data_IF_905065893014
#
_entry.id   IF_905065893014
#
_cell.length_a   1.000
_cell.length_b   1.000
_cell.length_c   1.000
_cell.angle_alpha   90.00
_cell.angle_beta   90.00
_cell.angle_gamma   90.00
#
_symmetry.space_group_name_H-M   'P 1'
#
loop_
_entity.id
_entity.type
_entity.pdbx_description
1 polymer ?
#
# COMPACT_ATOMS: atom_id res chain seq x y z
N UNK A 1 -5.40 -32.27 3.34
CA UNK A 1 -5.27 -31.04 2.42
C UNK A 1 -4.27 -30.14 3.24
N UNK A 2 -3.71 -29.81 2.01
CA UNK A 2 -2.61 -28.50 2.50
C UNK A 2 -2.90 -27.65 2.86
N UNK A 3 -4.09 -27.00 3.62
CA UNK A 3 -4.35 -25.76 4.12
C UNK A 3 -3.06 -24.23 3.27
N UNK A 4 -3.63 -24.43 1.97
CA UNK A 4 -3.59 -22.92 0.96
C UNK A 4 -3.28 -21.48 2.11
N UNK A 5 -3.44 -21.37 3.02
CA UNK A 5 -3.32 -19.89 3.83
C UNK A 5 -2.12 -18.99 3.52
N UNK A 6 -2.57 -18.26 3.17
CA UNK A 6 -1.95 -16.92 2.42
C UNK A 6 -1.26 -16.24 4.03
N UNK A 7 0.18 -15.73 3.62
CA UNK A 7 0.76 -14.95 5.10
C UNK A 7 1.52 -14.23 4.27
N UNK A 8 1.84 -12.99 4.97
CA UNK A 8 3.36 -12.73 4.80
C UNK A 8 3.91 -13.05 3.60
N UNK A 9 4.35 -13.97 4.46
CA UNK A 9 5.88 -14.32 3.64
C UNK A 9 5.29 -15.91 2.61
N UNK A 10 4.35 -15.63 2.29
CA UNK A 10 3.19 -15.84 0.59
C UNK A 10 2.27 -15.76 0.43
N UNK A 11 2.10 -14.62 -0.06
CA UNK A 11 1.73 -13.25 -1.15
C UNK A 11 0.92 -13.68 -2.46
N UNK A 12 2.06 -14.39 -3.17
CA UNK A 12 1.83 -14.76 -4.60
C UNK A 12 0.20 -14.55 -4.99
N UNK A 13 -0.08 -14.31 -5.76
CA UNK A 13 -1.17 -14.38 -6.82
C UNK A 13 -1.97 -13.10 -6.47
N UNK A 14 -3.10 -13.40 -7.27
CA UNK A 14 -4.59 -12.48 -7.70
C UNK A 14 -5.26 -11.71 -6.38
N UNK A 15 -5.25 -10.56 -5.80
CA UNK A 15 -5.96 -10.12 -4.67
C UNK A 15 -7.44 -8.92 -5.66
N UNK A 16 -8.43 -9.01 -4.39
CA UNK A 16 -9.27 -8.45 -4.75
C UNK A 16 -9.57 -7.03 -3.53
N UNK A 17 -9.76 -5.71 -3.94
CA UNK A 17 -10.09 -4.96 -3.30
C UNK A 17 -11.57 -5.33 -2.20
N UNK A 18 -11.59 -5.37 -1.34
CA UNK A 18 -13.13 -5.00 -0.57
C UNK A 18 -13.08 -4.00 -0.57
N UNK A 19 -14.09 -3.22 -1.30
CA UNK A 19 -14.23 -1.90 -0.88
C UNK A 19 -15.38 -1.30 0.46
N UNK A 20 -15.66 -2.24 0.90
CA UNK A 20 -16.54 -2.19 1.71
C UNK A 20 -16.53 -1.93 3.07
N UNK A 21 -14.64 -2.56 2.84
CA UNK A 21 -13.91 -2.74 4.33
C UNK A 21 -12.71 -1.87 3.85
N UNK A 22 -12.46 -0.72 3.00
CA UNK A 22 -11.89 -0.21 2.62
C UNK A 22 -12.31 1.52 2.71
N UNK A 23 -11.21 1.96 3.01
CA UNK A 23 -11.30 3.59 2.97
C UNK A 23 -11.30 3.86 1.66
N UNK A 24 -12.05 5.64 1.70
CA UNK A 24 -11.73 6.45 0.51
C UNK A 24 -10.84 6.98 0.56
N UNK A 25 -10.01 6.83 -0.78
CA UNK A 25 -8.40 6.91 -1.22
C UNK A 25 -8.50 8.99 -1.90
N UNK A 26 -9.90 9.61 -1.97
CA UNK A 26 -9.29 10.37 -2.47
C UNK A 26 -8.74 11.90 -1.75
N UNK A 27 -8.76 12.05 -0.69
CA UNK A 27 -7.99 12.68 0.07
C UNK A 27 -6.19 12.61 0.51
N UNK A 28 -6.10 11.22 0.27
CA UNK A 28 -4.36 10.85 0.15
C UNK A 28 -4.27 11.32 -1.19
N UNK A 29 -4.72 11.16 -2.52
CA UNK A 29 -4.40 11.50 -4.19
C UNK A 29 -4.52 13.07 -4.25
N UNK A 30 -5.39 13.95 -3.42
CA UNK A 30 -5.37 15.02 -3.37
C UNK A 30 -3.94 15.49 -2.36
N UNK A 31 -3.49 15.26 -1.64
CA UNK A 31 -2.07 14.84 -0.76
C UNK A 31 -0.80 14.76 -1.77
N UNK A 32 -0.98 13.90 -2.27
CA UNK A 32 0.04 13.16 -3.38
C UNK A 32 0.00 14.52 -4.89
N UNK A 33 -0.81 15.26 -4.94
CA UNK A 33 -1.04 16.15 -6.15
C UNK A 33 -1.51 15.79 -7.15
N UNK A 34 -2.42 14.26 -7.31
CA UNK A 34 -3.09 14.06 -8.49
C UNK A 34 -4.35 14.78 -8.99
N UNK A 35 -4.80 15.45 -9.77
CA UNK A 35 -5.99 16.01 -10.18
C UNK A 35 -7.08 15.82 -10.05
N UNK A 36 -7.81 16.51 -9.87
CA UNK A 36 -9.55 16.32 -9.66
C UNK A 36 -9.65 15.32 -10.30
N UNK A 37 -10.11 15.56 -11.66
CA UNK A 37 -10.40 14.81 -13.13
C UNK A 37 -9.55 13.40 -12.89
N UNK A 38 -9.07 12.94 -12.67
CA UNK A 38 -8.50 12.08 -12.63
C UNK A 38 -8.89 11.01 -10.52
N UNK A 39 -8.47 11.70 -9.81
CA UNK A 39 -9.24 11.44 -8.17
C UNK A 39 -10.86 11.04 -8.77
N UNK A 40 -11.63 11.91 -9.60
CA UNK A 40 -13.04 11.97 -10.06
C UNK A 40 -13.12 10.50 -10.48
N UNK A 41 -12.59 10.19 -11.75
CA UNK A 41 -11.94 9.00 -12.45
C UNK A 41 -11.87 7.58 -11.78
N UNK A 42 -10.67 7.75 -10.78
CA UNK A 42 -10.60 6.42 -10.13
C UNK A 42 -11.80 6.17 -8.93
N UNK A 43 -12.54 7.10 -8.48
CA UNK A 43 -13.94 7.00 -7.89
C UNK A 43 -14.87 6.26 -8.21
N UNK A 44 -14.86 6.60 -9.72
CA UNK A 44 -16.12 6.01 -10.42
C UNK A 44 -15.33 4.47 -10.93
N UNK A 45 -14.29 4.51 -11.69
CA UNK A 45 -13.94 3.21 -11.60
C UNK A 45 -14.08 2.01 -10.88
N UNK A 46 -13.54 2.20 -9.26
CA UNK A 46 -13.48 1.59 -8.47
C UNK A 46 -15.25 1.48 -7.91
N UNK A 47 -15.93 2.05 -8.28
CA UNK A 47 -17.77 1.94 -8.05
C UNK A 47 -18.02 1.28 -9.42
N UNK A 48 -17.42 0.53 -10.25
CA UNK A 48 -17.89 -0.30 -11.55
C UNK A 48 -17.42 -1.18 -11.49
N UNK A 49 -15.82 -1.09 -11.40
CA UNK A 49 -15.45 -2.61 -10.62
C UNK A 49 -14.45 -2.44 -9.64
N UNK A 50 -14.47 -3.82 -8.85
CA UNK A 50 -13.49 -3.42 -7.61
C UNK A 50 -11.82 -3.81 -7.83
N UNK A 51 -11.43 -3.10 -7.24
CA UNK A 51 -9.56 -2.88 -7.90
C UNK A 51 -8.98 -4.31 -7.60
N UNK A 52 -8.43 -4.96 -8.70
CA UNK A 52 -7.37 -5.59 -8.19
C UNK A 52 -5.68 -5.77 -8.14
N UNK A 53 -5.34 -6.71 -7.50
CA UNK A 53 -3.89 -6.24 -7.53
C UNK A 53 -3.45 -7.76 -7.52
N UNK A 54 -1.60 -8.00 -8.45
CA UNK A 54 -1.44 -9.01 -8.73
C UNK A 54 -0.21 -9.23 -8.05
N UNK A 55 0.04 -10.03 -6.89
CA UNK A 55 1.50 -9.56 -5.88
C UNK A 55 2.05 -10.74 -6.64
N UNK A 56 3.78 -10.77 -7.14
CA UNK A 56 4.46 -11.29 -6.88
C UNK A 56 5.64 -11.37 -6.01
N UNK A 57 6.47 -12.13 -4.96
CA UNK A 57 6.60 -12.07 -3.80
C UNK A 57 8.05 -13.19 -4.14
N UNK A 58 9.38 -12.84 -4.30
CA UNK A 58 10.37 -13.62 -3.93
C UNK A 58 11.24 -13.72 -2.84
N UNK A 59 10.06 -14.27 -2.24
CA UNK A 59 10.24 -14.64 -0.55
C UNK A 59 11.16 -13.87 0.34
N UNK A 60 11.72 -13.22 1.12
CA UNK A 60 12.26 -12.27 1.59
C UNK A 60 12.45 -10.89 0.81
N UNK A 61 12.76 -11.25 -0.32
CA UNK A 61 14.13 -10.25 -0.85
C UNK A 61 13.20 -9.34 -1.81
N UNK A 62 12.44 -9.80 -2.66
CA UNK A 62 11.22 -8.65 -3.36
C UNK A 62 9.93 -8.87 -3.42
N UNK A 63 8.94 -7.93 -3.66
CA UNK A 63 7.56 -8.08 -3.68
C UNK A 63 7.02 -6.76 -4.68
N UNK A 64 6.37 -7.51 -5.50
CA UNK A 64 5.82 -6.86 -6.64
C UNK A 64 4.77 -6.95 -7.00
N UNK A 65 3.75 -5.41 -6.84
CA UNK A 65 2.48 -5.38 -6.52
C UNK A 65 1.93 -4.91 -7.67
N UNK A 66 1.37 -5.27 -8.79
CA UNK A 66 1.05 -4.63 -10.27
C UNK A 66 -0.56 -4.94 -9.95
N UNK A 67 -1.30 -3.09 -10.34
CA UNK A 67 -2.37 -2.92 -9.49
C UNK A 67 -3.08 -2.78 -11.45
N UNK A 68 -4.37 -3.51 -11.46
CA UNK A 68 -4.78 -4.15 -12.30
C UNK A 68 -6.07 -2.77 -12.06
N UNK A 69 -5.25 -1.41 -12.98
CA UNK A 69 -6.18 -0.52 -14.03
C UNK A 69 -7.51 -0.57 -14.61
N UNK A 70 -8.19 0.23 -14.59
CA UNK A 70 -9.35 0.33 -16.21
C UNK A 70 -8.32 0.33 -16.91
N UNK A 71 -9.10 0.49 -18.27
CA UNK A 71 -8.16 0.86 -19.58
C UNK A 71 -7.74 2.34 -19.95
N UNK A 72 -8.39 3.41 -19.33
CA UNK A 72 -8.25 4.52 -18.97
C UNK A 72 -7.14 5.23 -17.86
N UNK A 73 -6.68 4.12 -16.92
CA UNK A 73 -6.05 4.54 -16.17
C UNK A 73 -4.06 3.88 -16.27
N UNK A 74 -3.29 4.83 -15.77
CA UNK A 74 -2.03 4.02 -16.21
C UNK A 74 -1.60 2.60 -15.48
N UNK A 75 -1.62 1.89 -15.77
CA UNK A 75 -1.01 0.44 -14.94
C UNK A 75 -0.13 1.11 -13.42
N UNK A 76 -0.39 0.69 -12.49
CA UNK A 76 0.89 1.21 -11.44
C UNK A 76 1.56 -0.04 -11.01
N UNK A 77 2.66 0.14 -10.83
CA UNK A 77 3.62 -1.21 -10.42
C UNK A 77 4.36 -0.78 -9.04
N UNK A 78 4.23 -1.30 -7.90
CA UNK A 78 4.74 -0.91 -6.99
C UNK A 78 6.12 -1.50 -6.54
N UNK A 79 7.11 -1.58 -6.35
CA UNK A 79 8.74 -2.23 -6.08
C UNK A 79 8.91 -2.16 -4.78
N UNK A 80 8.77 -3.33 -3.67
CA UNK A 80 9.44 -3.21 -2.56
C UNK A 80 10.26 -4.29 -2.69
N UNK A 81 11.60 -3.69 -1.77
CA UNK A 81 13.23 -4.73 -1.63
C UNK A 81 13.36 -5.00 -0.56
N UNK A 82 12.72 -5.55 0.65
CA UNK A 82 12.59 -5.48 2.37
C UNK A 82 13.93 -5.86 2.71
N UNK A 83 14.45 -7.17 1.40
CA UNK A 83 16.28 -7.55 2.20
C UNK A 83 17.18 -6.36 2.24
N UNK A 84 17.04 -5.21 1.45
CA UNK A 84 18.05 -4.16 1.62
C UNK A 84 17.94 -3.11 2.39
N UNK A 85 16.76 -2.43 2.56
CA UNK A 85 16.13 -1.10 3.46
C UNK A 85 17.16 -0.18 2.90
N UNK A 86 17.05 0.10 1.83
CA UNK A 86 17.74 1.01 0.68
C UNK A 86 16.68 1.65 0.30
N UNK A 87 17.31 3.38 -0.21
CA UNK A 87 16.02 4.31 -0.96
C UNK A 87 16.28 4.07 -2.47
N UNK A 88 15.32 3.87 -3.02
CA UNK A 88 15.34 3.50 -4.36
C UNK A 88 14.49 4.96 -5.31
N UNK A 89 14.90 4.98 -6.25
CA UNK A 89 14.17 6.07 -7.08
C UNK A 89 13.34 5.61 -7.99
N UNK A 90 12.08 6.12 -8.37
CA UNK A 90 11.90 5.12 -9.43
C UNK A 90 10.89 6.60 -9.76
N UNK A 91 10.18 6.34 -11.16
CA UNK A 91 9.26 7.36 -11.87
C UNK A 91 8.30 6.48 -11.69
N UNK A 92 7.02 6.96 -10.94
CA UNK A 92 5.69 6.58 -10.80
C UNK A 92 4.77 7.71 -11.91
N UNK A 93 3.91 6.76 -12.54
CA UNK A 93 2.81 7.65 -14.07
C UNK A 93 1.86 8.80 -13.22
N UNK A 94 1.69 8.20 -12.09
CA UNK A 94 -0.07 8.93 -11.68
C UNK A 94 1.05 10.75 -11.22
N UNK A 95 2.11 9.96 -9.84
CA UNK A 95 2.70 11.50 -8.57
C UNK A 95 4.39 11.36 -8.93
N UNK A 96 4.84 11.18 -10.23
CA UNK A 96 6.09 12.04 -10.54
C UNK A 96 7.14 11.08 -10.29
N UNK A 97 8.04 11.37 -10.35
CA UNK A 97 9.30 10.81 -9.15
C UNK A 97 9.46 10.83 -7.72
N UNK A 98 9.46 9.70 -7.63
CA UNK A 98 9.36 9.49 -5.80
C UNK A 98 10.90 8.86 -5.19
N UNK A 99 11.00 8.64 -4.15
CA UNK A 99 12.12 7.46 -3.96
C UNK A 99 11.20 6.43 -2.72
N UNK A 100 11.44 5.28 -2.55
CA UNK A 100 10.72 4.11 -1.87
C UNK A 100 12.09 3.75 -0.52
N UNK A 101 11.73 3.48 0.08
CA UNK A 101 12.17 2.02 0.98
C UNK A 101 11.68 1.70 1.73
N UNK A 102 11.62 0.14 2.18
CA UNK A 102 10.59 -0.83 2.50
C UNK A 102 11.99 -1.87 3.32
N UNK A 103 10.67 -2.29 4.31
CA UNK A 103 11.93 -3.61 5.48
C UNK A 103 10.83 -4.32 6.43
N UNK A 104 11.27 -5.46 6.79
CA UNK A 104 10.59 -6.18 7.34
C UNK A 104 10.89 -5.89 8.80
N UNK A 105 9.51 -6.00 9.41
CA UNK A 105 9.55 -5.61 10.98
C UNK A 105 8.43 -6.32 11.55
N UNK A 106 8.42 -6.08 13.10
CA UNK A 106 7.05 -6.44 13.91
C UNK A 106 6.54 -5.30 14.18
N UNK A 107 5.04 -5.56 14.62
CA UNK A 107 3.93 -4.40 15.43
C UNK A 107 4.86 -3.96 16.53
N UNK A 108 6.09 -4.51 17.13
CA UNK A 108 6.28 -4.00 18.16
C UNK A 108 7.21 -2.95 18.63
N UNK A 109 8.51 -3.41 17.19
CA UNK A 109 9.09 -2.59 16.34
C UNK A 109 8.59 -1.12 16.31
N UNK A 110 7.27 -1.44 15.23
CA UNK A 110 7.04 -0.23 15.11
C UNK A 110 6.17 0.83 16.40
N UNK A 111 5.72 0.26 17.09
CA UNK A 111 5.54 0.94 18.49
C UNK A 111 6.11 1.28 19.06
N UNK A 112 7.17 0.90 19.43
CA UNK A 112 8.23 1.23 20.38
C UNK A 112 9.60 2.18 19.42
N UNK A 113 9.12 3.21 18.04
CA UNK A 113 9.90 3.54 17.11
C UNK A 113 9.00 4.62 17.34
N UNK A 114 7.33 4.53 18.08
CA UNK A 114 7.04 6.04 17.69
C UNK A 114 5.79 6.48 16.28
N UNK A 115 5.53 4.86 15.87
CA UNK A 115 4.41 4.85 14.60
C UNK A 115 3.65 5.78 14.90
N UNK A 116 3.22 6.40 13.99
CA UNK A 116 1.56 6.85 14.15
C UNK A 116 0.27 5.68 14.83
N UNK A 117 -0.58 6.45 15.13
CA UNK A 117 -1.34 5.14 16.04
C UNK A 117 -2.21 4.76 15.04
N UNK A 118 -2.60 5.17 13.85
CA UNK A 118 -3.44 4.83 12.67
C UNK A 118 -2.73 3.45 12.00
N UNK A 119 -1.46 3.65 12.00
CA UNK A 119 -0.77 2.46 11.20
C UNK A 119 -0.71 1.20 12.10
N UNK A 120 -0.38 1.61 13.62
CA UNK A 120 -0.86 0.23 14.59
C UNK A 120 -1.88 -0.11 15.54
N UNK A 121 -2.84 0.80 15.73
CA UNK A 121 -3.72 0.50 16.33
C UNK A 121 -4.58 -0.97 15.97
N UNK A 122 -5.07 -1.57 17.03
CA UNK A 122 -5.57 -2.73 16.84
C UNK A 122 -4.99 -3.88 16.73
N UNK A 123 -3.45 -3.82 16.29
CA UNK A 123 -2.85 -4.85 15.54
C UNK A 123 -2.12 -5.43 17.16
N UNK A 124 -1.99 -6.70 17.07
CA UNK A 124 -1.45 -7.78 17.77
C UNK A 124 -0.03 -7.18 18.35
N UNK A 125 0.59 -7.66 19.34
CA UNK A 125 2.16 -8.05 19.41
C UNK A 125 2.68 -8.97 18.81
N UNK A 126 3.93 -7.98 17.89
CA UNK A 126 5.08 -9.21 17.49
C UNK A 126 4.30 -9.63 16.01
N UNK A 127 3.35 -9.00 15.34
CA UNK A 127 2.93 -9.25 13.97
C UNK A 127 4.02 -8.87 12.84
N UNK A 128 4.25 -10.05 11.86
CA UNK A 128 5.18 -9.64 10.79
C UNK A 128 4.99 -8.56 9.79
N UNK A 129 5.12 -7.65 9.66
CA UNK A 129 4.37 -6.42 9.04
C UNK A 129 5.38 -6.06 7.99
N UNK A 130 5.48 -5.80 6.75
CA UNK A 130 6.24 -5.01 5.41
C UNK A 130 5.76 -3.42 5.60
N UNK A 131 6.58 -3.15 6.34
CA UNK A 131 6.45 -1.33 6.42
C UNK A 131 7.61 -0.80 4.84
N UNK A 132 6.79 0.42 4.48
CA UNK A 132 7.67 0.98 3.24
C UNK A 132 6.79 2.55 3.51
N UNK A 133 8.48 3.15 3.51
CA UNK A 133 8.61 4.86 3.33
C UNK A 133 8.53 5.27 1.84
N UNK A 134 7.53 6.18 1.55
CA UNK A 134 7.97 6.85 0.10
C UNK A 134 8.03 8.42 0.23
N UNK A 135 8.31 9.08 -0.04
CA UNK A 135 8.74 10.37 -0.38
C UNK A 135 8.80 10.69 -2.00
N UNK A 136 7.70 11.78 -2.03
CA UNK A 136 8.00 12.57 -3.25
C UNK A 136 9.55 13.60 -3.59
N UNK A 137 10.02 13.32 -4.67
CA UNK A 137 10.73 13.91 -5.50
C UNK A 137 10.71 15.34 -6.49
N UNK A 138 9.96 15.71 -6.34
CA UNK A 138 8.87 16.41 -7.07
C UNK A 138 7.47 17.62 -6.48
N UNK A 139 7.18 16.71 -5.80
CA UNK A 139 5.87 17.05 -4.91
C UNK A 139 5.75 17.36 -3.50
N UNK A 140 4.80 17.86 -2.52
CA UNK A 140 5.10 17.99 -1.12
C UNK A 140 4.40 16.65 -0.65
N UNK A 141 4.85 15.37 -0.71
CA UNK A 141 4.16 14.38 0.33
C UNK A 141 5.29 13.18 0.41
N UNK A 142 4.88 12.41 1.83
CA UNK A 142 5.44 11.35 1.85
C UNK A 142 4.14 10.76 1.98
N UNK A 143 4.50 8.93 2.65
CA UNK A 143 3.85 7.90 2.71
C UNK A 143 4.36 7.28 3.56
N UNK A 144 4.17 6.99 4.67
CA UNK A 144 4.57 5.57 5.66
C UNK A 144 3.35 4.86 5.21
N UNK A 145 4.01 3.22 4.42
CA UNK A 145 2.61 2.66 4.24
C UNK A 145 2.74 0.89 5.17
N UNK A 146 1.82 0.42 5.59
CA UNK A 146 2.14 -1.03 6.19
C UNK A 146 1.40 -2.20 5.64
N UNK A 147 1.98 -3.25 4.99
CA UNK A 147 0.91 -4.45 4.91
C UNK A 147 1.10 -5.59 5.63
N UNK A 148 0.05 -6.09 6.22
CA UNK A 148 0.21 -7.19 7.50
C UNK A 148 -1.65 -8.34 6.51
N UNK A 149 -1.12 -9.60 7.26
CA UNK A 149 -2.33 -9.83 7.16
C UNK A 149 -3.42 -10.09 7.91
N UNK A 150 -4.56 -9.33 8.30
CA UNK A 150 -5.73 -9.76 9.29
C UNK A 150 -6.48 -10.65 9.15
N UNK A 151 -5.75 -12.00 9.74
CA UNK A 151 -6.69 -13.09 9.13
C UNK A 151 -6.43 -14.19 7.70
N UNK A 152 -6.97 -13.60 7.05
CA UNK A 152 -6.79 -14.22 5.65
C UNK A 152 -7.15 -13.56 4.82
N UNK A 153 -7.12 -11.87 5.06
CA UNK A 153 -7.36 -10.89 4.43
C UNK A 153 -5.60 -10.21 4.68
N UNK A 154 -5.55 -9.66 3.56
CA UNK A 154 -4.56 -8.55 3.07
C UNK A 154 -4.70 -7.20 3.26
N UNK A 155 -4.30 -6.70 4.42
CA UNK A 155 -4.38 -5.05 4.71
C UNK A 155 -3.48 -4.53 4.27
N UNK A 156 -3.77 -3.50 3.95
CA UNK A 156 -2.87 -2.24 3.76
C UNK A 156 -3.20 -0.71 4.12
N UNK A 157 -2.18 -0.38 4.98
CA UNK A 157 -2.75 1.14 5.35
C UNK A 157 -1.72 2.38 5.05
N UNK A 158 -2.13 3.15 4.76
CA UNK A 158 -0.82 4.16 4.04
C UNK A 158 -1.30 5.65 5.21
N UNK A 159 -0.71 6.12 5.37
CA UNK A 159 -0.85 7.28 6.05
C UNK A 159 0.45 8.55 5.00
N UNK A 160 -0.87 9.16 4.77
CA UNK A 160 -0.11 10.37 3.34
C UNK A 160 -0.34 11.47 4.15
N UNK A 161 1.00 11.90 4.04
CA UNK A 161 1.69 13.42 4.79
C UNK A 161 1.89 14.47 4.04
N UNK A 162 1.61 15.87 3.96
CA UNK A 162 2.72 16.80 3.28
C UNK A 162 3.23 17.96 4.57
N UNK A 163 4.32 18.97 3.60
CA UNK A 163 4.84 19.57 4.82
C UNK A 163 3.80 21.03 5.31
N UNK A 164 2.69 20.71 4.65
CA UNK A 164 1.84 21.69 4.38
C UNK A 164 0.98 21.39 6.05
N UNK A 165 1.32 20.22 6.28
CA UNK A 165 0.39 19.52 7.07
C UNK A 165 -0.60 18.95 7.49
N UNK A 166 -1.30 18.81 5.77
CA UNK A 166 -2.38 17.46 5.55
C UNK A 166 -1.80 16.51 6.03
N UNK A 167 -2.77 15.51 6.59
CA UNK A 167 -2.53 14.27 6.69
C UNK A 167 -4.37 13.34 6.22
N UNK A 168 -3.85 12.30 5.80
CA UNK A 168 -5.04 11.26 5.24
C UNK A 168 -4.48 9.58 5.63
N UNK A 169 -5.35 9.32 6.33
CA UNK A 169 -5.50 8.10 6.79
C UNK A 169 -6.26 6.74 5.69
N UNK A 170 -5.91 6.32 5.06
CA UNK A 170 -5.76 5.34 4.07
C UNK A 170 -6.09 4.10 4.64
N UNK A 171 -7.00 2.97 4.78
CA UNK A 171 -7.22 1.55 4.32
C UNK A 171 -7.22 0.75 3.66
N UNK A 172 -6.85 0.03 3.15
CA UNK A 172 -7.18 -1.35 1.70
C UNK A 172 -7.53 -2.60 2.58
N UNK A 173 -8.42 -3.16 1.87
CA UNK A 173 -8.63 -4.82 2.29
C UNK A 173 -8.37 -5.19 1.10
N UNK A 174 -7.82 -6.06 1.03
CA UNK A 174 -7.95 -7.02 -0.06
C UNK A 174 -8.30 -8.51 0.32
N UNK A 175 -9.41 -9.41 -0.40
CA UNK A 175 -9.45 -10.83 -0.53
C UNK A 175 -8.40 -11.51 -1.46
N UNK A 176 -7.93 -12.55 -0.74
CA UNK A 176 -7.38 -13.45 -2.08
C UNK A 176 -8.73 -13.99 -3.38
N UNK A 177 -8.27 -13.93 -4.79
CA UNK A 177 -9.13 -13.95 -5.52
C UNK A 177 -8.69 -15.20 -6.64
N UNK A 178 -8.29 -16.44 -6.02
CA UNK A 178 -7.30 -17.58 -6.70
C UNK A 178 -8.05 -18.91 -6.12
#
# INVERSE_FOLDING_TARGET
MADNKKSMLDLNGPWKLNKDLSSDATAAMDIQGIGFLTRKAVSVATKLAPLRISVAQKGKEEIIISYATMASLPAIKEELRPANDEWMEKKDPMVGKIRIRSRWTTTSELKSKGSDTFLTDGLGDDETILEAEIESLEKDFKMDQLWLMEGDKLVKRDLTTSANGKKAETRFVYEFDG
#
